data_IF_624705792464
#
_entry.id   IF_624705792464
#
_cell.length_a   1.000
_cell.length_b   1.000
_cell.length_c   1.000
_cell.angle_alpha   90.00
_cell.angle_beta   90.00
_cell.angle_gamma   90.00
#
_symmetry.space_group_name_H-M   'P 1'
#
loop_
_entity.id
_entity.type
_entity.pdbx_description
1 polymer ?
#
# COMPACT_ATOMS: atom_id res chain seq x y z
N UNK A 1 2.97 23.06 5.09
CA UNK A 1 2.49 24.23 6.19
C UNK A 1 1.57 22.69 6.48
N UNK A 2 1.28 22.92 8.20
CA UNK A 2 0.22 21.74 8.49
C UNK A 2 -0.99 22.92 8.72
N UNK A 3 -2.10 22.84 7.59
CA UNK A 3 -3.23 23.16 8.42
C UNK A 3 -4.10 22.57 9.05
N UNK A 4 -4.31 21.92 9.60
CA UNK A 4 -5.35 21.22 10.22
C UNK A 4 -6.74 21.23 10.35
N UNK A 5 -7.64 20.75 10.06
CA UNK A 5 -8.74 20.79 10.15
C UNK A 5 -9.45 21.84 11.00
N UNK A 6 -10.95 22.67 10.42
CA UNK A 6 -11.78 22.56 11.61
C UNK A 6 -12.72 21.64 12.24
N UNK A 7 -12.79 21.68 13.55
CA UNK A 7 -13.70 20.90 14.09
C UNK A 7 -15.13 20.21 13.24
N UNK A 8 -15.44 21.12 12.29
CA UNK A 8 -16.30 20.81 11.60
C UNK A 8 -16.08 20.45 10.31
N UNK A 9 -15.06 20.80 10.49
CA UNK A 9 -14.14 20.03 8.58
C UNK A 9 -14.04 18.55 8.77
N UNK A 10 -13.57 18.22 10.26
CA UNK A 10 -13.36 17.32 10.61
C UNK A 10 -14.41 16.34 10.63
N UNK A 11 -15.43 16.87 11.54
CA UNK A 11 -16.86 16.28 11.99
C UNK A 11 -16.93 15.53 10.20
N UNK A 12 -17.11 15.96 8.87
CA UNK A 12 -17.75 16.19 7.74
C UNK A 12 -16.81 14.96 6.96
N UNK A 13 -15.17 15.21 7.75
CA UNK A 13 -14.78 13.76 7.11
C UNK A 13 -14.70 12.79 7.87
N UNK A 14 -15.19 12.69 8.89
CA UNK A 14 -15.19 11.53 9.73
C UNK A 14 -16.65 10.63 9.44
N UNK A 15 -17.53 11.75 9.17
CA UNK A 15 -18.83 11.12 8.63
C UNK A 15 -18.38 10.54 6.88
N UNK A 16 -17.70 10.86 6.23
CA UNK A 16 -17.35 10.43 4.96
C UNK A 16 -16.12 8.96 4.95
N UNK A 17 -15.60 9.16 5.95
CA UNK A 17 -14.91 7.64 6.63
C UNK A 17 -15.79 6.92 6.62
N UNK A 18 -17.32 6.91 7.76
CA UNK A 18 -17.94 5.86 8.14
C UNK A 18 -18.82 5.84 6.63
N UNK A 19 -18.86 6.47 5.96
CA UNK A 19 -19.85 5.90 4.74
C UNK A 19 -18.71 4.79 3.78
N UNK A 20 -17.95 5.51 3.86
CA UNK A 20 -16.93 4.45 3.21
C UNK A 20 -16.48 2.84 3.54
N UNK A 21 -16.84 2.96 4.99
CA UNK A 21 -16.53 1.64 5.95
C UNK A 21 -18.52 0.87 6.23
N UNK A 22 -19.26 1.26 5.73
CA UNK A 22 -21.04 0.98 5.86
C UNK A 22 -20.83 -0.36 6.11
N UNK A 23 -21.30 -0.72 6.71
CA UNK A 23 -21.82 -2.19 7.07
C UNK A 23 -21.06 -3.11 8.21
N UNK A 24 -19.62 -2.22 8.51
CA UNK A 24 -19.12 -2.66 9.72
C UNK A 24 -19.18 -2.05 10.86
N UNK A 25 -18.16 -2.78 11.92
CA UNK A 25 -18.02 -1.85 13.57
C UNK A 25 -17.20 -0.75 12.94
N UNK A 26 -16.35 -0.72 11.91
CA UNK A 26 -15.89 1.12 11.86
C UNK A 26 -16.74 2.17 11.16
N UNK A 27 -17.91 1.66 10.95
CA UNK A 27 -18.46 2.74 10.63
C UNK A 27 -19.43 3.74 11.38
N UNK A 28 -20.00 2.61 12.62
CA UNK A 28 -20.24 2.79 13.92
C UNK A 28 -19.65 4.08 14.76
N UNK A 29 -18.09 3.30 14.56
CA UNK A 29 -16.62 3.65 15.47
C UNK A 29 -16.67 5.32 14.65
N UNK A 30 -16.74 5.53 13.63
CA UNK A 30 -16.36 6.41 12.95
C UNK A 30 -17.55 8.04 12.99
N UNK A 31 -18.53 7.45 12.78
CA UNK A 31 -20.03 8.40 13.32
C UNK A 31 -19.86 9.00 14.79
N UNK A 32 -19.12 7.80 16.05
CA UNK A 32 -19.26 8.06 17.32
C UNK A 32 -18.23 9.33 18.16
N UNK A 33 -17.35 9.12 16.70
CA UNK A 33 -16.66 10.53 16.40
C UNK A 33 -16.07 11.83 15.91
N UNK A 34 -17.67 11.52 15.27
CA UNK A 34 -18.44 12.70 14.10
C UNK A 34 -19.14 13.49 15.27
N UNK A 35 -20.16 12.69 15.99
CA UNK A 35 -21.43 13.19 16.67
C UNK A 35 -20.54 13.94 18.04
N UNK A 36 -18.96 13.59 18.51
CA UNK A 36 -18.15 14.39 19.35
C UNK A 36 -18.11 16.08 19.13
N UNK A 37 -18.32 16.13 17.93
CA UNK A 37 -17.57 17.22 17.05
C UNK A 37 -19.11 18.32 16.66
N UNK A 38 -18.77 19.90 16.42
CA UNK A 38 -19.59 20.75 16.30
C UNK A 38 -20.41 19.68 14.35
N UNK A 39 -21.50 20.73 14.47
CA UNK A 39 -22.22 20.42 13.26
C UNK A 39 -21.48 20.10 11.68
N UNK A 40 -21.30 19.24 11.16
CA UNK A 40 -20.35 18.83 9.88
C UNK A 40 -20.86 20.09 8.99
N UNK A 41 -19.61 20.21 8.79
CA UNK A 41 -19.77 21.39 7.89
C UNK A 41 -18.64 20.81 6.61
N UNK A 42 -19.55 20.88 5.20
CA UNK A 42 -18.81 20.07 4.08
C UNK A 42 -17.98 21.10 3.08
N UNK A 43 -17.34 22.23 3.56
CA UNK A 43 -16.35 23.39 2.57
C UNK A 43 -15.30 22.42 1.42
N UNK A 44 -15.69 23.11 0.64
CA UNK A 44 -14.54 22.77 -0.49
C UNK A 44 -13.35 22.05 -0.72
N UNK A 45 -12.51 22.22 0.02
CA UNK A 45 -11.88 21.61 1.10
C UNK A 45 -11.96 19.90 1.21
N UNK A 46 -12.76 19.88 2.12
CA UNK A 46 -13.29 18.59 2.34
C UNK A 46 -14.01 17.80 1.35
N UNK A 47 -15.09 18.51 0.88
CA UNK A 47 -15.17 17.63 -0.46
C UNK A 47 -14.54 17.00 -1.75
N UNK A 48 -13.56 17.60 -1.76
CA UNK A 48 -12.49 17.26 -2.30
C UNK A 48 -11.67 16.16 -1.43
N UNK A 49 -11.17 16.16 -0.72
CA UNK A 49 -10.80 14.98 0.14
C UNK A 49 -11.64 13.95 0.19
N UNK A 50 -13.20 14.26 0.43
CA UNK A 50 -13.91 13.14 0.29
C UNK A 50 -13.49 12.05 -1.05
N UNK A 51 -13.72 13.18 -1.68
CA UNK A 51 -13.63 12.02 -3.47
C UNK A 51 -12.84 11.48 -3.88
N UNK A 52 -11.22 12.19 -3.32
CA UNK A 52 -10.03 11.27 -3.40
C UNK A 52 -9.65 10.31 -2.51
N UNK A 53 -10.74 10.38 -0.67
CA UNK A 53 -10.79 9.67 -0.73
C UNK A 53 -11.77 8.28 -1.13
N UNK A 54 -12.91 8.26 -1.36
CA UNK A 54 -13.97 7.68 -2.31
C UNK A 54 -12.73 6.82 -3.37
N UNK A 55 -11.99 7.32 -4.08
CA UNK A 55 -11.22 6.90 -5.68
C UNK A 55 -10.18 6.35 -4.68
N UNK A 56 -9.45 6.42 -3.45
CA UNK A 56 -8.12 5.62 -3.32
C UNK A 56 -8.44 4.95 -1.70
N UNK A 57 -9.14 5.32 -1.61
CA UNK A 57 -9.68 4.97 0.08
C UNK A 57 -8.49 5.11 1.53
N UNK A 58 -9.42 5.14 2.45
CA UNK A 58 -8.65 5.52 3.67
C UNK A 58 -7.20 5.04 3.78
N UNK A 59 -6.35 3.71 3.52
CA UNK A 59 -5.73 2.87 3.59
C UNK A 59 -3.90 4.09 2.39
N UNK A 60 -4.76 4.49 1.57
CA UNK A 60 -3.62 5.01 0.71
C UNK A 60 -3.33 6.74 1.55
N UNK A 61 -4.51 7.44 1.68
CA UNK A 61 -4.38 8.42 2.23
C UNK A 61 -4.08 8.70 3.16
N UNK A 62 -3.29 7.81 4.29
CA UNK A 62 -2.81 7.32 5.70
C UNK A 62 -2.09 8.90 5.86
N UNK A 63 -0.74 9.16 5.09
CA UNK A 63 -0.10 10.27 5.52
C UNK A 63 -0.82 11.64 5.46
N UNK A 64 -1.90 11.71 4.49
CA UNK A 64 -2.14 13.17 4.15
C UNK A 64 -3.12 13.12 5.41
N UNK A 65 -4.01 12.13 5.98
CA UNK A 65 -5.06 11.98 7.39
C UNK A 65 -4.14 12.24 8.38
N UNK A 66 -3.25 11.95 8.57
CA UNK A 66 -1.86 12.43 9.63
C UNK A 66 -1.59 13.69 9.83
N UNK A 67 -1.34 14.18 8.37
CA UNK A 67 -1.18 15.63 8.47
C UNK A 67 -2.14 16.67 8.80
N UNK A 68 -3.13 16.27 8.40
CA UNK A 68 -4.60 16.73 8.53
C UNK A 68 -4.82 16.55 10.38
N UNK A 69 -4.42 16.09 10.62
CA UNK A 69 -4.93 15.24 12.33
C UNK A 69 -6.06 14.97 12.69
N UNK A 70 -6.43 13.78 11.73
CA UNK A 70 -7.25 13.08 11.69
C UNK A 70 -7.15 11.94 12.99
N UNK A 71 -7.98 11.98 13.66
CA UNK A 71 -7.45 10.79 15.04
C UNK A 71 -7.41 9.22 14.82
N UNK A 72 -6.80 8.44 15.92
CA UNK A 72 -7.33 7.07 15.46
C UNK A 72 -7.23 6.20 13.86
N UNK A 73 -5.88 7.19 13.45
CA UNK A 73 -5.45 6.58 11.98
C UNK A 73 -4.75 5.00 11.93
N UNK A 74 -4.47 4.69 13.64
CA UNK A 74 -4.36 3.81 13.98
C UNK A 74 -4.32 2.64 13.57
N UNK A 75 -5.70 2.48 13.37
CA UNK A 75 -6.86 1.22 12.23
C UNK A 75 -6.60 0.99 11.42
N UNK A 76 -5.74 1.83 10.49
CA UNK A 76 -5.59 1.66 9.22
C UNK A 76 -3.81 1.26 8.93
N UNK A 77 -3.01 1.63 10.18
CA UNK A 77 -1.60 1.52 9.93
C UNK A 77 -1.53 0.00 8.76
N UNK A 78 -1.55 -1.14 9.63
CA UNK A 78 -1.35 -2.14 9.07
C UNK A 78 -1.59 -2.60 7.58
N UNK A 79 -2.98 -2.12 7.43
CA UNK A 79 -2.96 -1.86 5.61
C UNK A 79 -2.21 -1.15 4.98
N UNK A 80 -1.85 0.04 5.29
CA UNK A 80 -0.99 1.21 4.66
C UNK A 80 0.67 -0.02 4.58
N UNK A 81 1.29 -0.09 5.39
CA UNK A 81 2.41 -0.50 5.98
C UNK A 81 2.57 -1.79 4.59
N UNK A 82 1.50 -2.86 4.95
CA UNK A 82 1.51 -4.58 3.71
C UNK A 82 1.47 -3.75 2.42
N UNK A 83 1.27 -2.59 2.30
CA UNK A 83 1.25 -1.96 0.84
C UNK A 83 2.95 -1.19 0.59
N UNK A 84 3.25 -0.36 1.47
CA UNK A 84 4.41 0.02 1.18
C UNK A 84 5.12 -1.11 0.91
N UNK A 85 5.76 -2.22 1.46
CA UNK A 85 6.08 -3.68 2.03
C UNK A 85 6.66 -4.16 0.73
N UNK A 86 5.05 -4.04 0.08
CA UNK A 86 4.77 -5.09 -1.22
C UNK A 86 5.18 -4.12 -2.10
N UNK A 87 5.17 -2.76 -2.27
CA UNK A 87 5.56 -1.78 -3.15
C UNK A 87 7.28 -1.70 -3.29
N UNK A 88 7.72 -1.94 -1.88
CA UNK A 88 9.36 -2.00 -2.08
C UNK A 88 9.61 -3.18 -2.69
N UNK A 89 9.01 -4.40 -2.14
CA UNK A 89 9.60 -5.67 -2.64
C UNK A 89 9.40 -6.06 -3.79
N UNK A 90 8.59 -5.56 -4.90
CA UNK A 90 8.26 -5.66 -6.38
C UNK A 90 8.91 -4.86 -6.60
N UNK A 91 9.20 -3.54 -6.17
CA UNK A 91 10.15 -2.16 -7.13
C UNK A 91 11.75 -2.95 -6.90
N UNK A 92 12.08 -3.53 -5.67
CA UNK A 92 13.43 -4.32 -5.69
C UNK A 92 13.82 -5.88 -6.51
N UNK A 93 12.42 -6.11 -6.70
CA UNK A 93 12.53 -7.49 -7.52
C UNK A 93 12.97 -7.12 -9.42
N UNK A 94 12.04 -6.08 -9.39
CA UNK A 94 11.98 -5.42 -10.60
C UNK A 94 13.14 -4.79 -11.21
N UNK A 95 14.49 -3.88 -9.93
CA UNK A 95 15.19 -3.58 -10.11
C UNK A 95 16.69 -4.33 -10.32
N UNK A 96 16.37 -5.10 -9.48
CA UNK A 96 17.74 -6.27 -9.49
C UNK A 96 17.12 -7.15 -10.97
N UNK A 97 16.08 -7.76 -11.30
CA UNK A 97 15.79 -8.54 -12.61
C UNK A 97 16.50 -7.65 -13.50
N UNK A 98 15.88 -6.27 -14.02
CA UNK A 98 16.33 -5.40 -15.12
C UNK A 98 17.77 -4.63 -14.74
N UNK A 99 18.31 -4.46 -13.52
CA UNK A 99 20.06 -4.20 -13.75
C UNK A 99 20.52 -5.20 -14.01
N UNK A 100 19.99 -6.57 -13.84
CA UNK A 100 21.24 -7.53 -14.31
C UNK A 100 20.93 -8.00 -15.70
N UNK A 101 19.93 -7.47 -16.32
CA UNK A 101 19.94 -7.69 -17.50
C UNK A 101 20.78 -6.65 -18.58
N UNK A 102 20.58 -5.52 -17.86
CA UNK A 102 21.87 -4.46 -18.32
C UNK A 102 22.63 -5.04 -17.98
N UNK A 103 23.29 -5.03 -16.59
CA UNK A 103 24.81 -5.31 -16.54
C UNK A 103 25.33 -6.91 -17.28
N UNK A 104 24.56 -7.70 -18.06
CA UNK A 104 24.87 -9.06 -18.69
C UNK A 104 25.17 -8.06 -20.17
N UNK A 105 23.87 -7.24 -20.57
CA UNK A 105 24.14 -6.76 -21.89
C UNK A 105 25.39 -5.66 -22.18
N UNK A 106 25.61 -4.92 -20.66
CA UNK A 106 27.50 -4.09 -20.81
C UNK A 106 28.12 -5.25 -21.08
N UNK A 107 28.29 -6.20 -20.33
CA UNK A 107 29.69 -7.29 -20.47
C UNK A 107 29.78 -7.97 -21.69
N UNK A 108 28.77 -8.51 -22.41
CA UNK A 108 28.65 -8.62 -23.50
C UNK A 108 28.96 -7.76 -25.02
N UNK A 109 28.47 -6.03 -24.12
CA UNK A 109 28.39 -5.39 -25.53
C UNK A 109 27.54 -5.39 -26.36
N UNK A 110 26.49 -5.94 -25.74
CA UNK A 110 25.29 -6.39 -27.03
C UNK A 110 24.90 -4.49 -27.56
N UNK A 111 23.87 -4.67 -29.08
CA UNK A 111 23.50 -3.91 -29.44
C UNK A 111 21.95 -3.50 -28.63
N UNK A 112 22.07 -1.99 -29.25
CA UNK A 112 20.95 -0.99 -28.61
C UNK A 112 19.27 -1.98 -28.58
N UNK A 113 19.29 -2.48 -29.85
CA UNK A 113 18.08 -3.21 -30.02
C UNK A 113 17.58 -4.66 -29.52
N UNK A 114 18.97 -5.04 -29.11
CA UNK A 114 19.33 -6.35 -28.32
C UNK A 114 18.70 -6.21 -26.77
N UNK A 115 19.33 -4.76 -26.39
CA UNK A 115 18.88 -4.23 -24.76
C UNK A 115 17.72 -4.30 -24.75
N UNK A 116 16.78 -3.88 -25.45
CA UNK A 116 15.47 -3.38 -26.04
C UNK A 116 14.62 -4.34 -25.78
N UNK A 117 14.75 -5.30 -26.74
CA UNK A 117 14.60 -6.42 -26.56
C UNK A 117 14.93 -7.79 -25.74
N UNK A 118 15.93 -7.43 -25.00
CA UNK A 118 15.71 -8.38 -23.83
C UNK A 118 14.42 -7.67 -22.58
N UNK A 119 15.12 -6.92 -22.70
CA UNK A 119 14.33 -6.15 -21.52
C UNK A 119 12.87 -6.05 -20.92
N UNK A 120 11.98 -6.40 -22.73
CA UNK A 120 10.79 -6.58 -22.84
C UNK A 120 10.72 -7.92 -22.73
N UNK A 121 11.51 -8.86 -23.18
CA UNK A 121 11.59 -10.51 -22.49
C UNK A 121 11.47 -10.74 -21.09
N UNK A 122 12.37 -9.85 -20.19
CA UNK A 122 12.28 -9.79 -19.29
C UNK A 122 11.39 -9.62 -18.33
N UNK A 123 10.70 -8.31 -18.29
CA UNK A 123 9.46 -7.87 -18.53
C UNK A 123 8.39 -8.78 -18.71
N UNK A 124 8.27 -9.41 -19.56
CA UNK A 124 6.66 -10.36 -20.39
C UNK A 124 7.27 -11.54 -19.29
N UNK A 125 8.50 -11.97 -19.44
CA UNK A 125 8.42 -12.97 -18.32
C UNK A 125 8.07 -13.04 -16.95
N UNK A 126 8.42 -12.07 -16.44
CA UNK A 126 8.12 -11.81 -14.84
C UNK A 126 6.94 -11.91 -14.52
N UNK A 127 6.06 -10.96 -15.78
CA UNK A 127 4.31 -10.86 -15.98
C UNK A 127 3.58 -12.19 -16.11
N UNK A 128 4.28 -12.82 -16.83
CA UNK A 128 3.82 -14.53 -16.66
C UNK A 128 3.79 -14.95 -15.79
N UNK A 129 4.94 -15.44 -15.13
CA UNK A 129 5.65 -16.04 -13.68
C UNK A 129 4.54 -15.30 -12.69
N UNK A 130 4.80 -14.12 -12.69
CA UNK A 130 3.57 -13.51 -11.61
C UNK A 130 1.94 -13.92 -12.07
N UNK A 131 1.86 -14.10 -12.59
CA UNK A 131 0.35 -14.44 -13.51
C UNK A 131 0.05 -15.46 -12.84
N UNK A 132 1.10 -16.72 -13.42
CA UNK A 132 0.83 -18.21 -13.27
C UNK A 132 0.84 -18.58 -11.49
N UNK A 133 1.99 -17.42 -10.96
CA UNK A 133 2.00 -17.88 -9.60
C UNK A 133 0.49 -16.91 -8.64
N UNK A 134 0.23 -16.45 -9.08
CA UNK A 134 -1.27 -15.54 -9.01
C UNK A 134 -2.63 -16.25 -9.25
N UNK A 135 -2.23 -17.20 -10.15
CA UNK A 135 -3.48 -18.37 -10.61
C UNK A 135 -3.55 -19.43 -9.77
N UNK A 136 -2.54 -20.28 -9.50
CA UNK A 136 -1.81 -21.10 -8.61
C UNK A 136 -1.88 -20.91 -6.70
N UNK A 137 -1.85 -19.56 -6.32
CA UNK A 137 -1.97 -19.82 -5.30
C UNK A 137 -3.45 -20.81 -4.41
N UNK A 138 -3.30 -20.93 -3.21
CA UNK A 138 -4.45 -21.80 -2.71
C UNK A 138 -5.52 -20.23 -2.94
N UNK A 139 -6.54 -19.92 -3.06
CA UNK A 139 -7.46 -19.44 -2.84
C UNK A 139 -7.75 -19.54 -1.31
N UNK A 140 -7.34 -18.98 -0.15
CA UNK A 140 -7.59 -18.52 0.57
C UNK A 140 -9.34 -17.41 0.68
N UNK A 141 -10.07 -18.34 0.44
CA UNK A 141 -11.45 -18.66 0.62
C UNK A 141 -11.27 -17.93 1.50
N UNK A 142 -11.52 -16.50 2.32
CA UNK A 142 -11.81 -16.31 3.14
C UNK A 142 -12.89 -17.51 3.75
N UNK A 143 -12.88 -18.38 4.28
CA UNK A 143 -13.19 -19.43 4.86
C UNK A 143 -13.69 -18.45 6.46
N UNK A 144 -14.41 -17.45 6.05
CA UNK A 144 -15.42 -16.89 7.16
C UNK A 144 -16.60 -18.29 6.85
N UNK A 145 -16.25 -18.77 8.11
CA UNK A 145 -17.90 -19.71 7.82
C UNK A 145 -18.94 -19.31 7.84
N UNK A 146 -19.99 -19.83 6.87
CA UNK A 146 -20.87 -18.56 6.53
C UNK A 146 -22.06 -19.34 8.06
N UNK A 147 -21.55 -19.29 9.22
CA UNK A 147 -22.28 -19.70 10.17
C UNK A 147 -22.88 -18.20 10.84
N UNK A 148 -24.36 -17.78 10.32
CA UNK A 148 -24.76 -16.78 10.70
C UNK A 148 -23.85 -15.10 10.82
N UNK A 149 -23.49 -14.83 9.66
CA UNK A 149 -23.81 -13.24 9.48
C UNK A 149 -25.25 -13.10 9.32
N UNK A 150 -25.51 -12.74 10.41
CA UNK A 150 -27.23 -12.17 10.69
C UNK A 150 -26.59 -10.39 9.98
N UNK A 151 -27.42 -9.77 9.16
CA UNK A 151 -27.78 -8.24 9.20
C UNK A 151 -28.94 -8.50 10.35
N UNK A 152 -28.76 -8.84 11.34
CA UNK A 152 -29.85 -8.61 12.37
C UNK A 152 -29.84 -6.89 13.16
N UNK A 153 -31.05 -7.11 13.67
CA UNK A 153 -31.50 -5.57 13.95
C UNK A 153 -30.37 -4.79 14.89
N UNK A 154 -29.63 -5.87 15.34
CA UNK A 154 -28.20 -4.84 16.34
C UNK A 154 -27.81 -4.15 15.42
N UNK A 155 -27.40 -3.74 14.10
CA UNK A 155 -27.14 -3.11 13.57
C UNK A 155 -27.75 -1.46 13.94
N UNK A 156 -28.40 -1.38 13.70
CA UNK A 156 -29.67 -0.26 14.81
C UNK A 156 -28.83 0.23 16.12
N UNK A 157 -28.10 -0.08 17.05
CA UNK A 157 -28.07 -0.30 18.55
C UNK A 157 -26.52 0.59 18.39
N UNK A 158 -25.67 0.68 17.27
CA UNK A 158 -24.50 2.23 17.28
C UNK A 158 -23.09 0.99 18.09
N UNK A 159 -22.61 1.97 18.43
CA UNK A 159 -21.27 1.08 18.72
C UNK A 159 -21.12 0.36 20.35
N UNK A 160 -22.20 1.11 21.24
CA UNK A 160 -22.20 0.69 22.75
C UNK A 160 -23.06 -0.77 22.20
N UNK A 161 -23.98 -0.99 21.26
CA UNK A 161 -24.83 -2.11 21.01
C UNK A 161 -23.94 -3.30 20.73
N UNK A 162 -23.16 -2.98 19.56
CA UNK A 162 -21.98 -4.03 18.98
C UNK A 162 -20.82 -4.56 20.44
N UNK A 163 -20.77 -3.41 21.04
CA UNK A 163 -19.76 -4.24 22.62
C UNK A 163 -20.63 -4.94 23.79
N UNK A 164 -21.76 -4.48 23.85
CA UNK A 164 -22.52 -5.03 24.17
C UNK A 164 -23.13 -6.98 24.06
N UNK A 165 -23.46 -6.81 22.61
CA UNK A 165 -23.43 -8.28 21.71
C UNK A 165 -22.13 -8.99 21.74
N UNK A 166 -20.60 -8.23 21.80
CA UNK A 166 -19.62 -9.45 22.31
C UNK A 166 -18.97 -9.34 23.70
N UNK A 167 -20.27 -9.39 24.66
CA UNK A 167 -20.40 -9.66 25.83
C UNK A 167 -19.55 -8.96 26.83
N UNK A 168 -18.95 -7.26 25.72
CA UNK A 168 -18.71 -6.44 27.11
C UNK A 168 -19.97 -5.78 28.74
N UNK A 169 -19.61 -6.27 29.61
CA UNK A 169 -20.27 -5.52 30.79
C UNK A 169 -21.39 -4.39 30.47
N UNK A 170 -22.73 -4.21 31.17
CA UNK A 170 -23.23 -3.24 30.96
C UNK A 170 -22.95 -2.07 31.02
N UNK A 171 -22.13 -1.78 32.08
CA UNK A 171 -21.15 -0.68 32.86
C UNK A 171 -20.21 0.05 32.07
N UNK A 172 -19.38 -1.04 31.60
CA UNK A 172 -18.30 -0.98 30.87
C UNK A 172 -18.56 -0.23 29.43
N UNK A 173 -19.38 -0.66 28.49
CA UNK A 173 -19.08 -0.09 27.33
C UNK A 173 -19.55 1.26 27.14
N UNK A 174 -20.94 1.39 27.85
CA UNK A 174 -21.30 3.07 27.44
C UNK A 174 -19.84 4.28 28.34
N UNK A 175 -19.48 3.50 28.90
CA UNK A 175 -18.33 4.48 29.35
C UNK A 175 -17.32 4.64 28.36
N UNK A 176 -16.84 3.56 27.59
CA UNK A 176 -15.92 2.96 26.82
C UNK A 176 -15.75 3.85 25.44
N UNK A 177 -17.21 4.14 24.91
CA UNK A 177 -17.72 5.31 23.89
C UNK A 177 -17.63 6.69 24.85
N UNK A 178 -18.04 6.83 25.76
CA UNK A 178 -18.17 7.88 26.57
C UNK A 178 -16.44 8.30 26.52
N UNK A 179 -15.38 7.90 26.20
CA UNK A 179 -13.76 7.97 26.58
C UNK A 179 -13.13 7.96 25.10
N UNK A 180 -14.23 7.13 24.37
CA UNK A 180 -14.00 7.62 22.81
C UNK A 180 -14.09 9.08 22.35
N UNK A 181 -15.25 9.65 22.78
CA UNK A 181 -15.76 10.85 22.17
C UNK A 181 -14.72 11.98 23.11
N UNK A 182 -14.10 12.01 23.89
CA UNK A 182 -13.41 12.68 25.05
C UNK A 182 -11.88 12.50 24.53
N UNK A 183 -11.45 11.18 24.58
CA UNK A 183 -10.27 11.15 24.35
C UNK A 183 -9.79 9.68 23.37
N UNK A 184 -9.82 10.13 21.96
CA UNK A 184 -9.96 8.76 21.12
C UNK A 184 -8.78 8.10 21.04
N UNK A 185 -7.72 8.56 20.87
CA UNK A 185 -6.45 7.74 21.07
C UNK A 185 -6.16 6.54 22.73
N UNK A 186 -7.09 7.22 23.61
CA UNK A 186 -6.63 6.15 24.67
C UNK A 186 -7.63 5.20 24.59
N UNK A 187 -9.22 5.44 24.21
CA UNK A 187 -10.16 4.63 23.62
C UNK A 187 -9.59 3.09 22.90
N UNK A 188 -9.44 3.72 21.96
CA UNK A 188 -8.72 3.02 21.09
C UNK A 188 -7.98 1.75 20.61
N UNK A 189 -7.14 1.34 21.78
CA UNK A 189 -6.38 0.11 22.19
C UNK A 189 -7.46 -0.76 23.23
N UNK A 190 -8.14 0.13 23.64
CA UNK A 190 -9.37 -0.74 24.50
C UNK A 190 -10.58 -1.81 23.88
N UNK A 191 -11.09 -0.56 22.83
CA UNK A 191 -12.01 -1.10 21.54
C UNK A 191 -11.35 -1.86 20.64
N UNK A 192 -10.02 -1.96 20.66
CA UNK A 192 -9.72 -2.91 19.61
C UNK A 192 -9.92 -4.46 20.39
N UNK A 193 -9.19 -4.27 21.71
CA UNK A 193 -9.45 -5.61 22.62
C UNK A 193 -10.56 -5.92 22.73
N UNK A 194 -11.71 -5.00 22.47
CA UNK A 194 -13.17 -5.88 22.47
C UNK A 194 -13.76 -5.80 21.33
N UNK A 195 -13.65 -5.20 20.12
CA UNK A 195 -13.78 -5.47 18.94
C UNK A 195 -12.46 -5.19 17.73
N UNK A 196 -12.12 -6.83 17.69
CA UNK A 196 -10.77 -6.59 16.77
C UNK A 196 -10.75 -6.49 15.31
N UNK A 197 -12.32 -6.50 14.98
CA UNK A 197 -12.88 -6.30 13.47
C UNK A 197 -12.43 -4.57 13.34
N UNK A 198 -12.47 -4.08 14.32
CA UNK A 198 -12.05 -2.16 13.82
C UNK A 198 -11.11 -2.11 13.23
N UNK A 199 -9.53 -3.34 13.78
CA UNK A 199 -8.87 -3.07 12.73
C UNK A 199 -8.97 -3.37 11.17
N UNK A 200 -8.35 -2.59 10.44
CA UNK A 200 -8.48 -3.07 8.71
C UNK A 200 -7.41 -3.97 8.13
N UNK A 201 -7.64 -5.07 7.98
CA UNK A 201 -7.16 -6.52 7.67
C UNK A 201 -6.09 -6.00 6.96
N UNK A 202 -4.65 -6.48 7.25
CA UNK A 202 -3.88 -6.17 5.79
C UNK A 202 -3.98 -6.81 4.88
N UNK A 203 -3.81 -6.03 3.87
CA UNK A 203 -3.95 -6.38 2.34
C UNK A 203 -3.42 -7.69 1.82
N UNK A 204 -4.10 -8.48 1.73
CA UNK A 204 -3.28 -10.03 1.35
C UNK A 204 -4.27 -10.39 -0.49
N UNK A 205 -3.96 -9.31 -1.22
CA UNK A 205 -4.37 -9.69 -2.07
C UNK A 205 -3.71 -9.80 -3.30
N UNK A 206 -4.22 -11.17 -4.11
CA UNK A 206 -3.52 -11.39 -5.44
C UNK A 206 -3.82 -10.12 -6.32
N UNK A 207 -4.45 -9.85 -6.76
CA UNK A 207 -5.03 -8.58 -7.45
C UNK A 207 -3.83 -7.18 -7.11
N UNK A 208 -3.67 -6.89 -5.99
CA UNK A 208 -3.13 -5.95 -5.23
C UNK A 208 -1.55 -6.10 -5.77
N UNK A 209 -0.90 -7.56 -5.59
CA UNK A 209 0.42 -7.67 -6.04
C UNK A 209 0.37 -7.97 -8.03
N UNK A 210 -0.59 -8.53 -8.46
CA UNK A 210 -1.15 -8.12 -9.95
C UNK A 210 -0.48 -6.82 -10.13
N UNK A 211 -1.66 -5.90 -9.87
CA UNK A 211 -1.43 -4.46 -10.27
C UNK A 211 -0.47 -3.87 -10.07
N UNK A 212 0.79 -4.09 -8.75
CA UNK A 212 1.91 -3.28 -8.41
C UNK A 212 2.52 -3.93 -9.15
N UNK A 213 3.15 -5.29 -9.62
CA UNK A 213 3.71 -5.39 -10.88
C UNK A 213 3.18 -5.14 -12.52
N UNK A 214 2.20 -5.08 -12.68
CA UNK A 214 2.02 -4.29 -14.02
C UNK A 214 2.27 -2.94 -13.82
N UNK A 215 2.12 -2.08 -12.91
CA UNK A 215 2.68 -0.80 -13.01
C UNK A 215 4.26 -0.80 -13.14
N UNK A 216 4.91 -1.25 -12.39
CA UNK A 216 6.28 -1.56 -11.76
C UNK A 216 7.13 -2.05 -12.89
N UNK A 217 6.81 -3.19 -13.55
CA UNK A 217 7.47 -3.82 -14.62
C UNK A 217 7.80 -2.86 -16.15
N UNK A 218 6.17 -2.86 -16.21
CA UNK A 218 6.20 -2.03 -17.80
C UNK A 218 6.85 -0.56 -17.24
N UNK A 219 6.68 0.12 -16.65
CA UNK A 219 6.93 1.64 -15.91
C UNK A 219 8.63 1.46 -15.81
N UNK A 220 9.61 0.53 -15.61
CA UNK A 220 10.97 0.67 -15.46
C UNK A 220 11.61 0.14 -16.83
N UNK A 221 10.76 -0.88 -17.02
CA UNK A 221 11.30 -1.45 -18.54
C UNK A 221 11.01 -0.34 -20.09
N UNK A 222 10.17 0.44 -19.52
CA UNK A 222 9.88 1.26 -20.63
C UNK A 222 10.94 2.27 -20.65
N UNK A 223 10.94 2.92 -19.21
CA UNK A 223 12.13 4.02 -18.97
C UNK A 223 13.44 3.88 -19.64
N UNK A 224 14.19 2.04 -18.99
CA UNK A 224 15.49 1.57 -19.48
C UNK A 224 15.30 1.57 -21.19
N UNK A 225 14.50 0.84 -20.90
CA UNK A 225 14.44 0.64 -22.72
C UNK A 225 14.40 2.09 -23.65
N UNK A 226 13.54 2.72 -23.54
CA UNK A 226 14.34 4.16 -23.81
C UNK A 226 15.69 4.70 -24.19
N UNK A 227 15.81 4.70 -22.72
CA UNK A 227 16.97 5.37 -22.60
C UNK A 227 18.46 4.70 -23.21
N UNK A 228 18.23 2.86 -23.46
CA UNK A 228 19.14 2.62 -24.79
C UNK A 228 19.01 2.51 -25.79
N UNK A 229 17.58 3.14 -26.27
CA UNK A 229 17.84 3.48 -27.80
C UNK A 229 18.21 4.38 -28.57
N UNK A 230 18.00 5.74 -27.46
CA UNK A 230 18.76 7.11 -28.24
C UNK A 230 19.83 7.08 -28.58
N UNK A 231 20.89 6.47 -27.53
CA UNK A 231 22.24 7.16 -27.11
C UNK A 231 23.38 5.91 -27.55
N UNK A 232 24.76 6.72 -27.40
CA UNK A 232 25.78 6.06 -27.95
C UNK A 232 26.41 4.86 -26.85
N UNK A 233 26.41 3.67 -27.38
CA UNK A 233 26.67 2.55 -26.53
C UNK A 233 26.98 2.20 -25.30
N UNK A 234 28.02 3.03 -24.80
CA UNK A 234 28.69 2.74 -23.53
C UNK A 234 27.88 3.62 -22.23
N UNK A 235 27.19 4.88 -22.82
CA UNK A 235 26.58 6.37 -22.06
C UNK A 235 25.57 5.64 -21.40
N UNK A 236 24.95 4.48 -22.59
CA UNK A 236 23.21 4.40 -21.77
C UNK A 236 23.00 3.54 -20.70
N UNK A 237 24.37 2.57 -20.67
CA UNK A 237 24.23 1.47 -19.42
C UNK A 237 24.41 2.38 -18.19
N UNK A 238 25.45 3.37 -18.40
CA UNK A 238 25.83 4.70 -17.53
C UNK A 238 24.66 4.96 -16.60
N UNK A 239 23.67 5.76 -18.03
CA UNK A 239 22.64 6.47 -17.35
C UNK A 239 21.33 5.38 -16.63
N UNK A 240 21.70 4.54 -17.36
CA UNK A 240 20.16 3.55 -16.81
C UNK A 240 20.86 3.08 -15.50
N UNK A 241 21.89 2.48 -15.32
CA UNK A 241 22.57 2.24 -13.84
C UNK A 241 22.32 3.37 -12.71
N UNK A 242 22.54 4.70 -13.36
CA UNK A 242 22.21 5.53 -12.35
C UNK A 242 20.73 6.13 -11.92
N UNK A 243 20.32 5.70 -12.94
CA UNK A 243 18.54 5.88 -12.51
C UNK A 243 17.75 4.78 -11.93
N UNK A 244 18.31 3.38 -11.92
CA UNK A 244 18.38 2.21 -11.20
C UNK A 244 18.96 2.56 -10.02
N UNK A 245 20.78 3.28 -9.48
CA UNK A 245 20.71 3.55 -8.55
C UNK A 245 20.28 4.20 -7.62
N UNK A 246 19.41 5.60 -8.04
CA UNK A 246 18.64 6.85 -7.69
C UNK A 246 17.32 5.93 -7.27
N UNK A 247 16.40 4.63 -8.26
CA UNK A 247 15.32 4.13 -8.26
C UNK A 247 15.51 3.09 -6.67
N UNK A 248 16.75 2.62 -6.79
CA UNK A 248 17.11 2.25 -5.36
C UNK A 248 16.88 2.32 -3.92
N UNK A 249 18.00 3.89 -4.12
CA UNK A 249 18.13 4.50 -3.27
C UNK A 249 16.94 5.24 -2.25
N UNK A 250 15.67 5.43 -3.24
CA UNK A 250 14.59 6.52 -3.00
C UNK A 250 14.03 5.33 -1.93
N UNK A 251 14.14 4.03 -2.31
CA UNK A 251 13.72 3.03 -0.93
C UNK A 251 13.65 3.20 -0.01
N UNK A 252 15.21 3.65 0.27
CA UNK A 252 15.65 3.59 1.91
C UNK A 252 15.75 2.15 2.05
N UNK A 253 16.99 1.36 1.32
CA UNK A 253 16.79 -0.09 2.00
C UNK A 253 17.68 -0.45 2.68
N UNK A 254 17.88 -1.31 4.01
CA UNK A 254 18.99 -1.48 4.23
C UNK A 254 19.79 -1.99 3.97
N UNK A 255 21.34 -1.69 3.45
CA UNK A 255 22.71 -1.97 3.58
C UNK A 255 23.22 -3.13 2.91
N UNK A 256 22.00 -4.25 3.88
CA UNK A 256 22.19 -5.51 3.48
C UNK A 256 21.69 -5.90 1.50
N UNK A 257 20.51 -5.28 1.28
CA UNK A 257 19.53 -5.34 0.46
C UNK A 257 20.03 -4.74 -0.83
N UNK A 258 20.76 -3.45 -0.80
CA UNK A 258 21.46 -2.76 -1.50
C UNK A 258 22.90 -3.14 -2.12
N UNK A 259 23.35 -4.26 -0.62
CA UNK A 259 24.65 -4.60 -1.40
C UNK A 259 24.54 -5.88 -2.51
N UNK A 260 23.46 -6.57 -1.68
CA UNK A 260 22.83 -7.89 -2.87
C UNK A 260 22.81 -7.29 -4.17
N UNK A 261 22.19 -6.13 -4.50
CA UNK A 261 21.35 -5.60 -5.60
C UNK A 261 22.79 -5.54 -6.57
N UNK A 262 23.73 -4.60 -5.91
CA UNK A 262 24.41 -4.13 -6.59
C UNK A 262 25.72 -5.06 -7.12
N UNK A 263 25.88 -6.01 -5.63
CA UNK A 263 26.78 -7.14 -6.27
C UNK A 263 26.82 -8.13 -6.79
N UNK A 264 25.15 -8.32 -7.56
CA UNK A 264 24.16 -9.00 -8.04
C UNK A 264 24.66 -8.70 -9.71
N UNK A 265 24.70 -7.03 -10.23
CA UNK A 265 24.72 -6.16 -11.10
C UNK A 265 26.15 -6.67 -11.58
N UNK A 266 27.05 -5.98 -10.78
CA UNK A 266 28.52 -6.13 -11.17
C UNK A 266 29.07 -7.82 -11.02
N UNK A 267 28.56 -8.47 -10.60
CA UNK A 267 28.71 -10.07 -10.67
C UNK A 267 28.19 -10.72 -11.81
N UNK A 268 26.86 -10.00 -12.74
CA UNK A 268 26.41 -10.34 -13.97
C UNK A 268 27.65 -9.89 -14.74
N UNK A 269 27.61 -8.79 -14.48
CA UNK A 269 28.52 -7.66 -15.69
C UNK A 269 29.44 -8.51 -15.82
N UNK A 270 30.26 -8.77 -14.60
CA UNK A 270 31.81 -9.22 -15.09
C UNK A 270 31.70 -11.19 -15.35
N UNK A 271 30.90 -11.34 -14.98
CA UNK A 271 30.13 -12.79 -15.64
C UNK A 271 30.44 -12.82 -17.50
N UNK A 272 29.36 -12.06 -17.51
CA UNK A 272 29.24 -11.44 -19.11
C UNK A 272 30.58 -11.24 -19.77
N UNK A 273 31.45 -10.00 -18.98
CA UNK A 273 32.31 -9.65 -19.80
C UNK A 273 33.16 -10.80 -19.73
N UNK A 274 33.77 -11.99 -18.70
CA UNK A 274 34.51 -12.89 -19.12
C UNK A 274 34.58 -14.16 -19.90
N UNK A 275 32.71 -14.12 -20.01
CA UNK A 275 32.84 -15.37 -20.96
C UNK A 275 32.57 -14.87 -22.33
N UNK A 276 32.82 -13.47 -22.75
CA UNK A 276 33.11 -12.41 -23.87
C UNK A 276 35.11 -12.93 -24.43
N UNK A 277 35.68 -13.29 -23.26
CA UNK A 277 37.23 -13.38 -23.76
C UNK A 277 37.26 -14.79 -23.99
N UNK A 278 36.64 -15.90 -23.49
CA UNK A 278 36.70 -16.92 -23.44
C UNK A 278 35.96 -17.48 -24.92
#
# INVERSE_FOLDING_TARGET
MKMPLKPAELAALLTGLSDQESGGARQWFWLELANAQPPAQATPRVRRLLLVLRLLGPSRLLPLLQQLGTPCLALYQAGYQSRIERWKSVLTDTLLGIGCVLAIAAGFGWQPASVQFALWLVCIGALLLAAWRSWRAPHAAAEFPAEEALPGAEASLGLTGMLLARGCAPSSAPRLVALLRSQPEQALPLLVAALPELVAPPMHGRWLRWRTMLVTWPGITLITSKINGYTHIPVNYLLSALVLVALLSLLRPARGPLLLVLGSWAGAGALAALARWI
#
